data_IF_978411466396
#
_entry.id   IF_978411466396
#
_cell.length_a   1.000
_cell.length_b   1.000
_cell.length_c   1.000
_cell.angle_alpha   90.00
_cell.angle_beta   90.00
_cell.angle_gamma   90.00
#
_symmetry.space_group_name_H-M   'P 1'
#
loop_
_entity.id
_entity.type
_entity.pdbx_description
1 polymer ?
#
# COMPACT_ATOMS: atom_id res chain seq x y z
N UNK A 1 14.99 -10.51 10.73
CA UNK A 1 15.37 -11.20 9.23
C UNK A 1 16.02 -10.31 8.38
N UNK A 2 16.83 -10.07 7.68
CA UNK A 2 17.19 -9.29 6.55
C UNK A 2 16.86 -10.24 5.27
N UNK A 3 16.02 -9.50 4.32
CA UNK A 3 15.52 -10.78 3.49
C UNK A 3 16.22 -10.24 1.91
N UNK A 4 17.22 -10.98 2.09
CA UNK A 4 19.20 -10.71 0.96
C UNK A 4 18.09 -10.76 -0.13
N UNK A 5 16.62 -11.77 -0.52
CA UNK A 5 16.64 -11.21 -1.97
C UNK A 5 15.27 -10.31 -1.81
N UNK A 6 15.81 -9.56 -3.15
CA UNK A 6 15.42 -8.05 -3.22
C UNK A 6 14.76 -8.57 -4.54
N UNK A 7 14.06 -9.60 -5.06
CA UNK A 7 13.03 -9.92 -5.73
C UNK A 7 11.52 -9.46 -5.43
N UNK A 8 11.04 -8.56 -6.26
CA UNK A 8 10.20 -8.08 -6.04
C UNK A 8 9.14 -8.39 -7.11
N UNK A 9 7.91 -8.86 -6.72
CA UNK A 9 6.85 -9.14 -7.46
C UNK A 9 6.27 -7.72 -7.71
N UNK A 10 5.04 -7.76 -9.17
CA UNK A 10 5.34 -6.21 -9.91
C UNK A 10 3.27 -5.84 -8.90
N UNK A 11 3.36 -5.69 -8.03
CA UNK A 11 1.93 -5.55 -6.50
C UNK A 11 2.14 -5.10 -5.86
N UNK A 12 1.01 -4.07 -5.24
CA UNK A 12 0.74 -3.90 -3.83
C UNK A 12 -0.62 -4.35 -3.32
N UNK A 13 -0.30 -4.56 -2.60
CA UNK A 13 -1.53 -4.90 -1.15
C UNK A 13 -1.75 -3.78 -0.26
N UNK A 14 -2.86 -4.04 0.08
CA UNK A 14 -3.47 -3.14 1.31
C UNK A 14 -4.06 -3.79 2.38
N UNK A 15 -4.33 -4.20 3.46
CA UNK A 15 -5.45 -4.18 4.47
C UNK A 15 -6.32 -3.30 4.84
N UNK A 16 -7.05 -3.65 4.96
CA UNK A 16 -8.76 -2.89 5.69
C UNK A 16 -9.77 -4.11 5.82
N UNK A 17 -10.69 -3.34 6.81
CA UNK A 17 -11.56 -4.23 6.99
C UNK A 17 -11.43 -5.91 7.44
N UNK A 18 -10.43 -6.09 7.49
CA UNK A 18 -9.78 -8.01 8.03
C UNK A 18 -9.47 -8.53 6.71
N UNK A 19 -9.60 -7.99 5.26
CA UNK A 19 -9.17 -8.36 4.07
C UNK A 19 -7.98 -7.96 3.59
N UNK A 20 -7.64 -8.20 2.41
CA UNK A 20 -6.44 -7.76 1.53
C UNK A 20 -7.05 -7.62 0.57
N UNK A 21 -6.56 -6.75 0.12
CA UNK A 21 -6.79 -5.95 -1.43
C UNK A 21 -5.96 -5.46 -2.49
N UNK A 22 -6.00 -5.43 -3.75
CA UNK A 22 -4.58 -5.20 -4.43
C UNK A 22 -5.53 -3.35 -4.66
N UNK A 23 -3.84 -2.73 -4.62
CA UNK A 23 -4.19 -1.33 -4.53
C UNK A 23 -3.23 -1.26 -6.09
N UNK A 24 -2.40 -2.31 -6.70
CA UNK A 24 -1.78 -2.06 -7.97
C UNK A 24 -1.20 -3.61 -8.61
N UNK A 25 -1.57 -3.77 -9.81
CA UNK A 25 -1.53 -4.72 -10.44
C UNK A 25 -0.35 -4.23 -11.89
N UNK A 26 0.15 -5.78 -12.41
CA UNK A 26 0.56 -4.97 -13.87
C UNK A 26 -0.76 -5.29 -15.00
N UNK A 27 -0.36 -3.78 -15.79
CA UNK A 27 -1.46 -3.87 -17.14
C UNK A 27 -1.82 -5.32 -17.95
N UNK A 28 -0.40 -5.97 -17.44
CA UNK A 28 -0.56 -7.39 -18.36
C UNK A 28 -1.85 -8.22 -17.80
N UNK A 29 -2.10 -8.09 -16.77
CA UNK A 29 -3.23 -8.89 -16.19
C UNK A 29 -4.63 -8.16 -15.82
N UNK A 30 -5.60 -9.24 -15.88
CA UNK A 30 -6.91 -8.59 -15.63
C UNK A 30 -7.22 -7.52 -14.02
N UNK A 31 -7.64 -6.44 -14.68
CA UNK A 31 -7.70 -5.30 -13.19
C UNK A 31 -8.28 -6.29 -12.22
N UNK A 32 -8.28 -6.46 -10.89
CA UNK A 32 -8.33 -7.29 -9.99
C UNK A 32 -8.76 -6.30 -8.75
N UNK A 33 -8.51 -4.70 -8.88
CA UNK A 33 -7.99 -3.83 -8.32
C UNK A 33 -9.37 -3.58 -7.34
N UNK A 34 -9.56 -3.14 -5.66
CA UNK A 34 -10.36 -3.87 -4.95
C UNK A 34 -11.39 -4.38 -4.97
N UNK A 35 -10.92 -5.87 -5.32
CA UNK A 35 -11.22 -7.10 -4.90
C UNK A 35 -10.69 -7.56 -3.86
N UNK A 36 -11.67 -8.34 -3.05
CA UNK A 36 -11.34 -9.14 -1.83
C UNK A 36 -10.36 -10.28 -2.04
N UNK A 37 -9.38 -10.53 -1.37
CA UNK A 37 -8.49 -11.55 -1.64
C UNK A 37 -8.93 -13.00 -0.34
N UNK A 38 -9.25 -13.54 -0.82
CA UNK A 38 -9.78 -14.93 -0.37
C UNK A 38 -8.06 -15.91 0.13
N UNK A 39 -7.59 -15.96 -1.02
CA UNK A 39 -6.35 -17.04 -0.88
C UNK A 39 -4.78 -16.39 -1.64
N UNK A 40 -3.88 -17.03 -0.95
CA UNK A 40 -2.38 -16.77 -2.40
C UNK A 40 -2.19 -18.45 -2.69
N UNK A 41 -1.87 -18.64 -3.24
CA UNK A 41 -1.61 -19.95 -3.88
C UNK A 41 -2.79 -20.80 -2.97
N UNK A 42 -2.42 -21.79 -2.23
CA UNK A 42 -3.22 -22.94 -1.66
C UNK A 42 -3.43 -22.50 -0.02
N UNK A 43 -3.36 -21.38 0.35
CA UNK A 43 -3.12 -20.38 1.51
C UNK A 43 -3.99 -19.63 1.79
N UNK A 44 -4.93 -20.00 2.28
CA UNK A 44 -5.94 -18.88 2.45
C UNK A 44 -5.87 -17.76 3.76
N UNK A 45 -6.38 -16.48 3.48
CA UNK A 45 -6.07 -15.23 3.97
C UNK A 45 -6.10 -15.38 5.50
N UNK A 46 -7.31 -15.93 6.30
CA UNK A 46 -7.54 -16.24 7.52
C UNK A 46 -5.90 -16.87 8.17
N UNK A 47 -5.49 -17.79 7.40
CA UNK A 47 -4.20 -18.87 7.71
C UNK A 47 -3.08 -17.63 7.78
N UNK A 48 -3.42 -17.13 6.48
CA UNK A 48 -1.59 -16.21 6.70
C UNK A 48 -2.13 -14.77 7.02
N UNK A 49 -3.32 -14.40 7.95
CA UNK A 49 -3.01 -13.19 8.80
C UNK A 49 -2.55 -14.13 10.27
N UNK A 50 -2.94 -14.96 10.54
CA UNK A 50 -2.19 -15.62 11.31
C UNK A 50 -0.68 -15.84 11.36
N UNK A 51 0.30 -16.27 10.13
CA UNK A 51 1.48 -16.22 10.10
C UNK A 51 2.08 -15.09 10.70
N UNK A 52 1.61 -13.70 9.71
CA UNK A 52 1.76 -12.49 9.55
C UNK A 52 2.24 -11.96 11.56
N UNK A 53 1.41 -12.34 12.19
CA UNK A 53 1.47 -11.80 13.63
C UNK A 53 2.91 -12.39 14.26
N UNK A 54 3.55 -13.97 13.74
CA UNK A 54 4.29 -14.24 14.15
C UNK A 54 5.85 -13.40 13.60
N UNK A 55 5.74 -13.41 12.52
CA UNK A 55 6.95 -12.77 11.22
C UNK A 55 6.89 -11.16 11.54
N UNK A 56 6.23 -10.65 11.92
CA UNK A 56 5.83 -8.99 11.64
C UNK A 56 5.27 -8.55 13.42
N UNK A 57 6.95 -8.41 13.66
CA UNK A 57 6.56 -7.69 15.17
C UNK A 57 5.91 -6.23 14.94
N UNK A 58 4.37 -6.62 15.86
CA UNK A 58 3.17 -5.57 16.26
C UNK A 58 2.58 -5.83 17.42
N UNK A 59 1.60 -4.21 17.80
CA UNK A 59 1.28 -4.57 18.72
C UNK A 59 -0.01 -4.88 19.03
N UNK A 60 -0.79 -5.13 17.93
CA UNK A 60 -1.76 -5.98 17.34
C UNK A 60 -1.58 -6.52 15.70
N UNK A 61 -2.75 -7.37 15.92
CA UNK A 61 -2.96 -8.03 14.05
C UNK A 61 -3.20 -6.99 13.45
N UNK A 62 -3.88 -5.95 13.37
CA UNK A 62 -4.42 -4.82 12.16
C UNK A 62 -2.95 -4.17 12.12
N UNK A 63 -1.63 -4.08 13.05
CA UNK A 63 -0.41 -3.33 12.64
C UNK A 63 0.39 -4.79 12.10
N UNK A 64 0.17 -5.69 12.25
CA UNK A 64 0.64 -6.25 11.57
C UNK A 64 0.68 -7.11 10.17
N UNK A 65 -0.96 -7.08 9.78
CA UNK A 65 -1.54 -6.92 8.60
C UNK A 65 -1.01 -5.70 7.54
N UNK A 66 -0.87 -4.89 8.17
CA UNK A 66 -1.21 -3.20 7.46
C UNK A 66 0.78 -3.44 7.15
N UNK A 67 1.33 -3.71 8.19
CA UNK A 67 2.99 -3.39 7.94
C UNK A 67 3.22 -4.70 6.97
N UNK A 68 2.52 -5.78 7.10
CA UNK A 68 3.10 -7.51 6.54
C UNK A 68 2.71 -6.78 4.51
N UNK A 69 1.82 -6.02 4.95
CA UNK A 69 0.78 -5.93 3.15
C UNK A 69 1.99 -5.29 2.58
N UNK A 70 3.18 -4.48 3.02
CA UNK A 70 4.21 -3.68 2.42
C UNK A 70 5.19 -4.68 1.49
N UNK A 71 5.34 -6.39 2.55
CA UNK A 71 6.55 -7.30 2.33
C UNK A 71 6.03 -8.28 1.43
N UNK A 72 4.37 -8.63 1.09
CA UNK A 72 3.59 -9.14 0.68
C UNK A 72 4.60 -9.60 -0.59
N UNK A 73 4.75 -8.41 -1.51
CA UNK A 73 5.46 -8.64 -2.92
C UNK A 73 7.02 -8.98 -2.89
N UNK A 74 7.56 -9.28 -1.86
CA UNK A 74 8.53 -9.87 -2.06
C UNK A 74 8.50 -11.33 -2.01
N UNK A 75 9.45 -11.94 -2.70
CA UNK A 75 9.24 -13.65 -2.88
C UNK A 75 10.23 -14.20 -1.76
N UNK A 76 10.87 -13.63 -0.97
CA UNK A 76 11.57 -14.41 0.43
C UNK A 76 10.92 -14.39 1.21
N UNK A 77 9.82 -12.95 1.55
CA UNK A 77 8.97 -12.84 2.44
C UNK A 77 7.76 -13.78 1.93
N UNK A 78 7.23 -14.10 0.92
CA UNK A 78 6.31 -14.64 0.92
C UNK A 78 6.99 -16.13 1.08
N UNK A 79 8.23 -17.20 0.51
CA UNK A 79 8.41 -18.22 0.95
C UNK A 79 8.54 -17.98 2.28
N UNK A 80 9.06 -17.54 3.45
CA UNK A 80 8.77 -17.81 5.02
C UNK A 80 7.62 -18.00 5.46
N UNK A 81 6.47 -16.86 4.67
CA UNK A 81 5.30 -17.32 5.48
C UNK A 81 4.51 -19.08 4.50
N UNK A 82 5.58 -19.52 3.97
CA UNK A 82 5.07 -20.54 3.17
C UNK A 82 4.25 -21.25 1.79
N UNK A 83 4.58 -19.65 1.64
CA UNK A 83 3.70 -19.60 -0.25
C UNK A 83 4.99 -19.66 -0.98
N UNK A 84 5.16 -21.09 -1.99
CA UNK A 84 6.04 -21.83 -3.14
C UNK A 84 5.60 -20.68 -4.23
N UNK A 85 7.38 -19.91 -4.36
CA UNK A 85 7.01 -18.63 -5.09
C UNK A 85 7.50 -19.39 -6.32
N UNK A 86 7.76 -20.48 -6.29
CA UNK A 86 8.79 -21.33 -7.85
C UNK A 86 8.35 -21.26 -9.28
N UNK A 87 6.15 -21.59 -8.94
CA UNK A 87 5.90 -21.57 -10.35
C UNK A 87 5.32 -20.41 -10.32
N UNK A 88 5.39 -19.30 -9.42
CA UNK A 88 4.64 -18.35 -9.46
C UNK A 88 3.85 -17.72 -8.46
N UNK A 89 2.72 -17.05 -8.05
CA UNK A 89 1.69 -16.74 -7.60
C UNK A 89 0.71 -16.56 -8.19
N UNK A 90 -0.56 -17.59 -7.70
CA UNK A 90 -1.79 -17.59 -7.97
C UNK A 90 -2.61 -16.67 -6.73
N UNK A 91 -3.47 -15.54 -7.14
CA UNK A 91 -4.21 -14.89 -6.08
C UNK A 91 -5.76 -15.25 -5.91
N UNK A 92 -6.42 -15.78 -5.62
CA UNK A 92 -7.61 -16.08 -5.46
C UNK A 92 -9.06 -14.82 -5.02
N UNK A 93 -9.67 -14.80 -5.62
CA UNK A 93 -10.75 -13.57 -5.30
C UNK A 93 -11.93 -13.73 -4.74
N UNK A 94 -12.99 -13.03 -4.14
CA UNK A 94 -14.39 -12.72 -3.81
C UNK A 94 -15.01 -13.08 -4.94
N UNK A 95 -16.04 -14.17 -5.42
CA UNK A 95 -16.42 -14.30 -6.47
C UNK A 95 -15.60 -15.17 -8.00
N UNK A 96 -14.92 -15.87 -7.38
CA UNK A 96 -13.74 -17.09 -8.15
C UNK A 96 -13.00 -16.56 -9.43
N UNK A 97 -12.84 -15.35 -9.40
CA UNK A 97 -11.95 -15.09 -10.38
C UNK A 97 -10.18 -14.86 -9.81
N UNK A 98 -9.66 -15.72 -10.77
CA UNK A 98 -7.99 -15.49 -10.02
C UNK A 98 -7.03 -15.03 -11.10
N UNK A 99 -6.10 -14.84 -10.77
CA UNK A 99 -4.83 -14.21 -11.57
C UNK A 99 -3.54 -15.02 -11.01
N UNK A 100 -3.00 -15.07 -12.37
CA UNK A 100 -1.60 -15.90 -11.75
C UNK A 100 -0.25 -14.67 -12.08
N UNK A 101 0.59 -14.83 -11.49
CA UNK A 101 1.82 -13.90 -11.86
C UNK A 101 2.83 -14.95 -11.68
N UNK A 102 3.71 -15.09 -12.94
CA UNK A 102 4.92 -16.31 -13.16
C UNK A 102 5.85 -16.09 -12.08
N UNK A 103 6.85 -16.63 -11.85
CA UNK A 103 7.93 -16.14 -11.21
C UNK A 103 9.36 -15.58 -11.65
N UNK A 104 9.00 -15.34 -13.16
CA UNK A 104 10.14 -15.01 -14.03
C UNK A 104 9.38 -13.13 -14.00
N UNK A 105 8.34 -12.61 -13.86
CA UNK A 105 7.94 -11.11 -13.49
C UNK A 105 9.13 -10.18 -12.75
N UNK A 106 10.01 -10.90 -11.98
CA UNK A 106 11.04 -9.92 -11.57
C UNK A 106 12.62 -9.40 -12.06
N UNK A 107 12.52 -9.40 -13.31
CA UNK A 107 13.97 -9.51 -13.98
C UNK A 107 13.08 -8.68 -14.70
N UNK A 108 13.59 -7.30 -14.03
CA UNK A 108 13.72 -6.23 -15.08
C UNK A 108 12.21 -5.63 -14.99
N UNK A 109 11.25 -5.30 -14.08
CA UNK A 109 10.23 -4.77 -14.02
C UNK A 109 10.49 -2.99 -12.78
N UNK A 110 11.95 -2.47 -12.86
CA UNK A 110 12.15 -1.09 -12.57
C UNK A 110 11.56 -0.37 -13.56
N UNK A 111 10.08 -0.56 -14.45
CA UNK A 111 9.21 0.32 -15.04
C UNK A 111 7.96 0.34 -13.49
N UNK A 112 8.22 1.77 -13.80
CA UNK A 112 7.26 2.06 -12.17
C UNK A 112 5.90 1.72 -13.29
N UNK A 113 5.37 0.58 -12.61
CA UNK A 113 3.88 0.10 -13.28
C UNK A 113 3.05 1.61 -12.64
N UNK A 114 2.61 2.84 -13.13
CA UNK A 114 1.78 3.72 -13.15
C UNK A 114 0.50 3.13 -12.98
N UNK A 115 0.07 3.02 -11.46
CA UNK A 115 -1.53 2.62 -10.96
C UNK A 115 -2.06 3.65 -11.77
N UNK A 116 -3.07 3.39 -12.35
CA UNK A 116 -4.54 3.98 -12.97
C UNK A 116 -5.14 4.30 -11.73
N UNK A 117 -4.64 5.41 -10.97
CA UNK A 117 -5.41 5.73 -9.52
C UNK A 117 -6.44 6.95 -10.39
N UNK A 118 -7.82 6.30 -9.85
CA UNK A 118 -8.59 6.93 -10.07
C UNK A 118 -8.66 7.92 -8.95
N UNK A 119 -9.06 9.04 -9.30
CA UNK A 119 -8.56 9.99 -8.80
C UNK A 119 -10.26 9.87 -7.33
N UNK A 120 -9.94 9.52 -6.16
CA UNK A 120 -10.17 9.45 -5.20
C UNK A 120 -10.29 10.73 -4.37
N UNK A 121 -11.21 11.09 -3.51
CA UNK A 121 -10.92 12.44 -2.98
C UNK A 121 -10.08 12.69 -1.72
N UNK A 122 -9.97 11.36 -1.17
CA UNK A 122 -8.87 10.97 -0.31
C UNK A 122 -7.13 10.80 -0.61
N UNK A 123 -7.35 10.94 -2.18
CA UNK A 123 -5.83 10.71 -2.99
C UNK A 123 -5.62 12.07 -3.55
N UNK A 124 -6.56 13.29 -3.60
CA UNK A 124 -6.79 14.23 -4.30
C UNK A 124 -5.61 15.26 -3.51
N UNK A 125 -5.14 16.24 -3.64
CA UNK A 125 -4.75 17.49 -2.63
C UNK A 125 -3.56 16.78 -1.71
N UNK A 126 -2.80 15.55 -1.79
CA UNK A 126 -1.81 15.20 -0.80
C UNK A 126 -0.67 15.87 -0.59
N UNK A 127 -0.29 16.76 -1.30
CA UNK A 127 0.93 18.27 -1.14
C UNK A 127 -0.05 19.03 -0.26
N UNK A 128 -1.01 19.38 -0.39
CA UNK A 128 -1.73 20.49 0.91
C UNK A 128 -1.77 19.56 2.05
N UNK A 129 -1.56 20.39 3.27
CA UNK A 129 -1.79 20.04 4.42
C UNK A 129 -2.63 20.01 5.18
N UNK A 130 -3.81 20.49 4.72
CA UNK A 130 -5.36 20.15 4.68
C UNK A 130 -6.09 20.67 3.49
N UNK A 131 -7.51 20.10 3.23
CA UNK A 131 -7.96 20.66 2.17
C UNK A 131 -9.61 20.44 2.84
N UNK A 132 -10.66 21.70 2.65
CA UNK A 132 -11.77 21.35 2.70
C UNK A 132 -12.86 21.32 1.54
N UNK A 133 -14.12 21.00 1.00
CA UNK A 133 -15.34 20.88 0.33
C UNK A 133 -16.19 21.22 0.86
N UNK A 134 -16.69 21.70 0.92
CA UNK A 134 -18.68 21.57 0.73
C UNK A 134 -18.88 20.27 -0.51
N UNK A 135 -20.07 19.08 -0.20
CA UNK A 135 -19.83 18.84 -1.10
C UNK A 135 -22.06 18.43 -0.91
N UNK A 136 -23.02 19.49 -1.50
CA UNK A 136 -24.36 19.34 -0.72
C UNK A 136 -23.97 20.07 0.77
N UNK A 137 -24.51 19.36 1.03
CA UNK A 137 -24.73 19.60 2.95
C UNK A 137 -23.64 19.09 3.92
N UNK A 138 -22.69 18.39 2.80
CA UNK A 138 -21.40 17.93 3.46
C UNK A 138 -20.04 18.45 3.53
N UNK A 139 -19.86 18.91 4.64
CA UNK A 139 -18.47 19.43 4.83
C UNK A 139 -17.65 18.13 4.72
N UNK A 140 -16.20 17.95 3.38
CA UNK A 140 -15.63 16.85 3.37
C UNK A 140 -14.30 17.55 3.95
N UNK A 141 -13.55 17.44 4.96
CA UNK A 141 -12.52 17.96 5.80
C UNK A 141 -11.19 16.34 5.44
N UNK A 142 -10.08 16.95 4.47
CA UNK A 142 -8.99 16.22 4.69
C UNK A 142 -8.05 16.90 5.01
N UNK A 143 -7.35 15.89 6.06
CA UNK A 143 -5.92 16.24 6.68
C UNK A 143 -4.61 15.30 6.27
N UNK A 144 -3.77 15.58 5.55
CA UNK A 144 -3.11 15.25 4.96
C UNK A 144 -1.57 14.90 5.98
N UNK A 145 -1.64 16.06 6.94
CA UNK A 145 0.06 15.98 7.47
C UNK A 145 -0.71 16.83 8.76
N UNK A 146 0.07 16.83 9.64
CA UNK A 146 0.42 17.12 10.70
C UNK A 146 1.35 18.07 11.12
N UNK A 147 1.13 18.95 10.37
CA UNK A 147 2.65 19.87 10.07
C UNK A 147 2.48 21.34 11.32
N UNK A 148 2.89 21.84 12.20
CA UNK A 148 3.48 22.50 12.90
C UNK A 148 3.99 24.02 11.60
N UNK A 149 3.62 24.96 12.14
CA UNK A 149 4.60 26.17 11.67
C UNK A 149 6.22 25.47 11.63
N UNK A 150 6.51 25.21 12.91
CA UNK A 150 7.99 24.84 12.78
C UNK A 150 8.19 23.76 12.59
N UNK A 151 7.71 22.69 12.43
CA UNK A 151 8.26 22.00 11.37
C UNK A 151 8.25 21.75 9.96
N UNK A 152 6.80 22.82 9.58
CA UNK A 152 7.15 23.19 8.19
C UNK A 152 8.30 23.78 8.15
N UNK A 153 8.65 25.15 8.68
CA UNK A 153 10.19 25.76 8.30
C UNK A 153 11.44 25.08 8.85
N UNK A 154 11.15 24.22 9.44
CA UNK A 154 12.62 22.90 9.50
C UNK A 154 12.77 22.43 8.03
N UNK A 155 11.61 21.60 7.99
CA UNK A 155 11.16 21.14 6.25
C UNK A 155 11.90 22.14 4.87
N UNK A 156 11.64 23.13 4.96
CA UNK A 156 11.82 24.46 3.90
C UNK A 156 13.84 24.07 3.98
N UNK A 157 14.14 24.77 5.26
CA UNK A 157 15.15 24.86 5.33
C UNK A 157 15.84 23.36 5.07
N UNK A 158 15.61 22.14 4.63
CA UNK A 158 16.29 21.00 4.88
C UNK A 158 16.37 20.92 3.20
N UNK A 159 14.97 21.37 2.81
CA UNK A 159 15.23 21.49 1.27
C UNK A 159 15.74 22.33 0.58
N UNK A 160 16.43 23.82 1.32
CA UNK A 160 16.60 24.57 0.46
C UNK A 160 15.60 25.46 -0.01
N UNK A 161 14.55 25.74 0.26
CA UNK A 161 13.66 26.42 -0.50
C UNK A 161 13.00 27.17 0.89
N UNK A 162 12.64 28.49 0.04
CA UNK A 162 12.01 29.69 0.62
C UNK A 162 10.00 29.14 1.03
N UNK A 163 10.39 29.31 2.50
CA UNK A 163 8.82 28.77 2.96
C UNK A 163 7.78 29.82 2.18
N UNK A 164 6.53 29.12 1.63
CA UNK A 164 5.14 29.53 1.04
C UNK A 164 4.61 30.37 2.14
N UNK A 165 4.67 31.94 2.24
CA UNK A 165 3.94 32.53 3.17
C UNK A 165 2.57 32.19 3.69
N UNK A 166 1.42 32.04 2.14
CA UNK A 166 0.09 31.58 2.51
C UNK A 166 -0.30 30.07 2.91
N UNK A 167 0.61 29.42 3.15
CA UNK A 167 0.95 27.74 3.67
C UNK A 167 1.42 27.98 5.46
N UNK A 168 2.57 28.87 5.93
CA UNK A 168 2.51 29.79 6.76
C UNK A 168 1.47 29.99 7.60
N UNK A 169 0.63 30.82 7.21
CA UNK A 169 0.05 31.47 7.84
C UNK A 169 -1.37 30.68 8.26
N UNK A 170 -1.59 29.36 7.17
CA UNK A 170 -2.62 28.31 7.04
C UNK A 170 -2.13 27.39 8.55
N UNK A 171 -0.58 27.57 9.52
CA UNK A 171 -0.21 26.42 10.25
C UNK A 171 -0.82 27.14 11.46
N UNK A 172 -0.57 25.98 12.52
CA UNK A 172 -0.90 25.86 13.87
C UNK A 172 0.60 26.99 13.99
N UNK A 173 0.73 27.54 15.35
CA UNK A 173 1.66 28.34 15.65
C UNK A 173 2.44 27.06 17.12
#
# INVERSE_FOLDING_TARGET
>A
VMLDDTSLYPFTLRYYEGSFYFRSLPDSVPDCTGKELIAINACPIGSLIQKLKVYVPSENQIKACITGSFFMNNKAFLNALGIDTDRGVRFMFAGGSEVCLPSSLNEGASGLYQVKQVPHPVTARRNEPFHYQIIGDTCYFQFNAMIDRFTYWQGCRLMQVSPDKAVEDSLPL
#
